data_IF_346465434640
#
_entry.id   IF_346465434640
#
_cell.length_a   1.000
_cell.length_b   1.000
_cell.length_c   1.000
_cell.angle_alpha   90.00
_cell.angle_beta   90.00
_cell.angle_gamma   90.00
#
_symmetry.space_group_name_H-M   'P 1'
#
loop_
_entity.id
_entity.type
_entity.pdbx_description
1 polymer ?
#
# COMPACT_ATOMS: atom_id res chain seq x y z
N UNK A 1 13.23 -16.35 6.25
CA UNK A 1 13.93 -15.38 7.50
C UNK A 1 12.99 -15.65 8.82
N UNK A 2 13.71 -16.16 10.07
CA UNK A 2 12.44 -15.90 11.27
C UNK A 2 12.39 -14.26 11.60
N UNK A 3 11.76 -13.75 11.35
CA UNK A 3 11.06 -12.35 12.61
C UNK A 3 10.54 -12.83 13.68
N UNK A 4 11.01 -12.13 14.50
CA UNK A 4 10.23 -11.91 15.92
C UNK A 4 9.66 -10.81 16.33
N UNK A 5 8.25 -10.55 16.64
CA UNK A 5 7.61 -9.54 16.93
C UNK A 5 7.43 -9.11 18.46
N UNK A 6 7.34 -8.28 19.00
CA UNK A 6 7.15 -7.79 20.14
C UNK A 6 5.35 -6.68 20.37
N UNK A 7 4.50 -7.87 20.74
CA UNK A 7 3.43 -7.45 21.43
C UNK A 7 3.63 -6.09 21.68
N UNK A 8 2.81 -4.97 21.36
CA UNK A 8 3.10 -4.27 21.92
C UNK A 8 1.20 -3.03 21.79
N UNK A 9 0.49 -2.69 22.37
CA UNK A 9 -0.74 -1.88 22.05
C UNK A 9 -1.74 -2.76 21.64
N UNK A 10 -1.69 -4.05 22.01
CA UNK A 10 -3.05 -5.12 21.65
C UNK A 10 -3.76 -5.15 22.46
N UNK A 11 -4.59 -4.50 23.43
CA UNK A 11 -5.56 -4.68 24.21
C UNK A 11 -5.20 -5.70 25.20
N UNK A 12 -5.88 -5.95 25.96
CA UNK A 12 -6.44 -6.46 27.26
C UNK A 12 -5.84 -8.29 27.19
N UNK A 13 -6.45 -8.91 25.78
CA UNK A 13 -6.18 -10.26 25.85
C UNK A 13 -4.76 -10.63 25.22
N UNK A 14 -4.39 -9.11 24.40
CA UNK A 14 -2.75 -9.60 23.94
C UNK A 14 -2.30 -9.93 22.42
N UNK A 15 -3.94 -9.66 21.70
CA UNK A 15 -4.35 -10.32 20.51
C UNK A 15 -4.22 -8.98 19.36
N UNK A 16 -3.33 -8.82 18.89
CA UNK A 16 -3.66 -7.68 18.10
C UNK A 16 -4.44 -7.64 16.59
N UNK A 17 -5.45 -7.15 16.52
CA UNK A 17 -6.25 -7.41 15.62
C UNK A 17 -6.41 -6.19 15.11
N UNK A 18 -5.52 -5.89 13.53
CA UNK A 18 -5.80 -5.20 12.85
C UNK A 18 -7.10 -4.96 12.04
N UNK A 19 -7.91 -3.61 11.67
CA UNK A 19 -8.88 -3.04 11.01
C UNK A 19 -8.03 -2.78 9.43
N UNK A 20 -7.39 -3.18 8.55
CA UNK A 20 -6.92 -2.47 7.16
C UNK A 20 -8.08 -2.55 6.19
N UNK A 21 -8.09 -1.52 6.12
CA UNK A 21 -8.83 -0.25 5.59
C UNK A 21 -8.02 0.05 4.17
N UNK A 22 -8.16 0.02 2.99
CA UNK A 22 -7.70 0.66 1.76
C UNK A 22 -8.89 1.12 0.78
N UNK A 23 -8.92 2.48 0.29
CA UNK A 23 -9.29 3.52 -0.51
C UNK A 23 -8.61 3.84 -1.92
N UNK A 24 -9.04 3.45 -3.31
CA UNK A 24 -8.16 4.02 -3.99
C UNK A 24 -8.66 4.60 -5.29
N UNK A 25 -8.12 6.15 -5.69
CA UNK A 25 -8.47 6.76 -6.72
C UNK A 25 -7.77 7.03 -8.35
N UNK A 26 -8.30 6.79 -9.01
CA UNK A 26 -7.95 7.40 -10.38
C UNK A 26 -7.70 8.67 -11.09
N UNK A 27 -6.94 9.19 -11.41
CA UNK A 27 -7.21 10.44 -11.75
C UNK A 27 -7.79 10.35 -13.01
N UNK A 28 -7.55 9.55 -13.67
CA UNK A 28 -8.74 9.31 -14.86
C UNK A 28 -9.11 7.97 -14.98
N UNK A 29 -10.92 8.25 -15.71
CA UNK A 29 -11.28 6.54 -15.03
C UNK A 29 -11.00 6.30 -16.77
N UNK A 30 -10.78 6.50 -17.97
CA UNK A 30 -10.81 6.40 -19.54
C UNK A 30 -9.14 5.73 -19.95
N UNK A 31 -8.81 4.46 -20.18
CA UNK A 31 -7.46 4.32 -21.09
C UNK A 31 -7.87 4.24 -22.28
N UNK A 32 -7.48 5.04 -23.41
CA UNK A 32 -7.63 5.03 -24.77
C UNK A 32 -6.57 3.69 -25.33
N UNK A 33 -7.24 2.67 -25.96
CA UNK A 33 -6.36 2.12 -26.67
C UNK A 33 -5.48 2.06 -28.04
N UNK A 34 -4.40 2.03 -27.93
CA UNK A 34 -3.13 2.51 -29.51
C UNK A 34 -2.59 3.85 -28.79
N UNK A 35 -2.68 4.61 -27.77
CA UNK A 35 -2.27 5.78 -26.88
C UNK A 35 -1.56 4.98 -25.96
N UNK A 36 -0.21 6.11 -26.19
CA UNK A 36 0.21 6.17 -24.59
C UNK A 36 0.17 6.93 -23.54
N UNK A 37 -0.80 5.86 -22.60
CA UNK A 37 -1.84 6.48 -21.25
C UNK A 37 -0.95 6.62 -20.18
N UNK A 38 -1.24 7.56 -19.52
CA UNK A 38 -0.18 7.55 -18.04
C UNK A 38 -1.19 7.65 -16.99
N UNK A 39 -1.53 6.56 -16.01
CA UNK A 39 -2.47 6.52 -14.68
C UNK A 39 -1.62 6.86 -14.06
N UNK A 40 -2.61 7.80 -12.99
CA UNK A 40 -1.69 8.00 -11.36
C UNK A 40 -2.84 7.46 -10.65
N UNK A 41 -2.59 6.51 -9.61
CA UNK A 41 -3.31 6.13 -8.67
C UNK A 41 -3.26 6.98 -7.10
N UNK A 42 -4.01 7.09 -7.11
CA UNK A 42 -3.69 7.59 -5.68
C UNK A 42 -4.96 6.49 -4.65
N UNK A 43 -4.02 6.48 -3.32
CA UNK A 43 -4.55 5.68 -2.26
C UNK A 43 -4.77 6.44 -0.59
N UNK A 44 -5.21 5.47 -0.39
CA UNK A 44 -5.75 6.17 1.45
C UNK A 44 -5.46 4.94 1.70
N UNK A 45 -4.40 4.32 2.88
CA UNK A 45 -4.52 2.91 3.85
C UNK A 45 -4.92 3.21 5.12
N UNK A 46 -5.56 2.72 6.01
CA UNK A 46 -5.99 2.67 7.23
C UNK A 46 -5.92 1.69 8.01
N UNK A 47 -5.36 1.67 9.15
CA UNK A 47 -5.56 0.62 10.00
C UNK A 47 -6.59 1.39 11.43
N UNK A 48 -7.88 0.89 11.31
CA UNK A 48 -8.65 1.34 12.23
C UNK A 48 -9.27 0.54 13.26
N UNK A 49 -8.23 -0.93 13.17
CA UNK A 49 -8.13 -1.52 14.01
C UNK A 49 -7.69 -1.35 15.57
N UNK A 50 -7.20 -2.11 16.62
CA UNK A 50 -7.17 -1.77 17.89
C UNK A 50 -5.48 -2.10 18.10
N UNK A 51 -4.97 -3.32 17.37
CA UNK A 51 -3.89 -3.31 17.25
C UNK A 51 -3.21 -2.79 16.47
N UNK A 52 -1.73 -2.91 16.20
CA UNK A 52 -1.05 -2.79 15.16
C UNK A 52 0.06 -3.68 13.84
N UNK A 53 -0.38 -3.55 12.80
CA UNK A 53 -0.74 -4.69 12.23
C UNK A 53 0.89 -4.37 11.50
N UNK A 54 1.57 -5.93 11.94
CA UNK A 54 2.97 -6.15 11.80
C UNK A 54 3.27 -6.89 10.52
N UNK A 55 4.07 -6.42 9.42
CA UNK A 55 4.66 -6.41 8.19
C UNK A 55 3.78 -5.92 6.88
N UNK A 56 3.06 -5.06 7.57
CA UNK A 56 1.82 -4.00 6.55
C UNK A 56 2.46 -3.79 5.38
N UNK A 57 2.08 -4.10 4.17
CA UNK A 57 2.25 -3.99 3.05
C UNK A 57 1.52 -3.78 2.12
N UNK A 58 1.59 -2.62 1.15
CA UNK A 58 0.39 -2.33 -0.04
C UNK A 58 1.03 -3.22 -1.05
N UNK A 59 -0.10 -3.99 -2.08
CA UNK A 59 0.12 -5.06 -2.81
C UNK A 59 -0.60 -4.50 -4.17
N UNK A 60 -0.07 -4.00 -5.10
CA UNK A 60 -0.84 -3.65 -6.25
C UNK A 60 -0.05 -4.63 -7.64
N UNK A 61 -1.17 -5.16 -8.28
CA UNK A 61 -1.33 -6.39 -9.22
C UNK A 61 -1.55 -5.00 -10.79
N UNK A 62 -0.23 -4.71 -11.02
CA UNK A 62 -0.85 -3.82 -12.71
C UNK A 62 -0.99 -5.64 -13.91
N UNK A 63 -1.79 -5.25 -14.90
CA UNK A 63 -2.12 -6.06 -15.91
C UNK A 63 -0.33 -5.89 -16.65
N UNK A 64 -0.80 -7.08 -17.52
CA UNK A 64 0.56 -7.28 -18.05
C UNK A 64 0.46 -5.99 -19.37
N UNK A 65 0.07 -5.60 -19.55
CA UNK A 65 0.61 -4.18 -20.41
C UNK A 65 0.84 -3.03 -19.94
N UNK A 66 0.68 -2.73 -19.13
CA UNK A 66 0.90 -1.60 -17.84
C UNK A 66 2.52 -1.95 -17.20
N UNK A 67 2.94 -0.72 -17.04
CA UNK A 67 4.81 -0.37 -16.38
C UNK A 67 4.61 0.30 -15.26
N UNK A 68 5.16 0.10 -13.91
CA UNK A 68 5.36 0.94 -13.04
C UNK A 68 5.83 2.07 -13.09
N UNK A 69 5.80 3.22 -13.26
CA UNK A 69 6.56 4.60 -13.57
C UNK A 69 7.07 5.36 -12.20
N UNK A 70 6.93 4.71 -10.96
CA UNK A 70 7.35 5.16 -9.86
C UNK A 70 6.06 6.21 -8.89
N UNK A 71 6.41 6.25 -7.94
CA UNK A 71 5.81 6.85 -6.61
C UNK A 71 6.05 8.52 -7.17
N UNK A 72 4.66 9.28 -7.24
CA UNK A 72 4.59 10.86 -7.42
C UNK A 72 4.88 11.29 -5.76
N UNK A 73 5.57 12.12 -5.88
CA UNK A 73 6.30 13.15 -5.16
C UNK A 73 5.50 14.44 -5.41
N UNK A 74 4.63 14.12 -4.71
CA UNK A 74 3.32 15.54 -4.58
C UNK A 74 3.84 16.04 -3.22
N UNK A 75 3.95 17.81 -3.17
CA UNK A 75 3.94 18.88 -2.33
C UNK A 75 2.71 17.99 -1.53
N UNK A 76 2.70 17.84 -0.45
CA UNK A 76 1.36 17.72 0.52
C UNK A 76 1.57 16.35 1.91
N UNK A 77 0.62 15.88 2.34
CA UNK A 77 0.53 14.77 2.93
C UNK A 77 1.00 13.60 2.57
N UNK A 78 1.41 13.08 1.61
CA UNK A 78 1.66 11.84 1.00
C UNK A 78 3.04 11.36 1.40
N UNK A 79 2.41 10.36 2.04
CA UNK A 79 3.71 9.20 2.52
C UNK A 79 4.82 9.31 1.71
N UNK A 80 5.81 8.90 1.91
CA UNK A 80 7.21 8.33 0.88
C UNK A 80 7.09 6.81 1.59
N UNK A 81 7.07 6.37 0.88
CA UNK A 81 7.05 4.55 0.65
C UNK A 81 7.71 4.23 0.46
N UNK A 82 8.49 3.43 0.78
CA UNK A 82 9.69 1.75 -0.26
C UNK A 82 8.62 1.17 -0.83
N UNK A 83 9.11 1.35 -2.29
CA UNK A 83 8.03 0.04 -2.84
C UNK A 83 9.16 -0.64 -3.59
N UNK A 84 9.07 -2.33 -3.51
CA UNK A 84 9.80 -3.00 -4.65
C UNK A 84 8.91 -3.48 -5.36
N UNK A 85 9.21 -3.84 -7.23
CA UNK A 85 8.41 -3.86 -8.24
C UNK A 85 8.95 -5.58 -8.72
N UNK A 86 8.28 -6.19 -9.01
CA UNK A 86 8.68 -7.32 -9.70
C UNK A 86 7.87 -7.90 -10.36
N UNK A 87 8.15 -8.92 -11.50
CA UNK A 87 7.51 -9.82 -12.73
C UNK A 87 7.11 -10.95 -11.75
N UNK A 88 5.90 -11.44 -11.88
CA UNK A 88 5.86 -12.69 -11.42
C UNK A 88 4.32 -13.15 -12.09
N UNK A 89 4.74 -14.13 -12.79
CA UNK A 89 4.11 -14.93 -13.66
C UNK A 89 2.82 -14.10 -14.61
N UNK A 90 3.46 -13.17 -15.31
CA UNK A 90 3.10 -13.17 -16.48
C UNK A 90 2.10 -11.35 -15.82
N UNK A 91 2.29 -11.14 -14.76
CA UNK A 91 1.00 -10.15 -14.44
C UNK A 91 2.52 -8.87 -13.45
N UNK A 92 2.62 -8.18 -12.81
CA UNK A 92 3.53 -6.76 -12.93
C UNK A 92 2.99 -6.72 -10.85
N UNK A 93 4.07 -6.97 -10.24
CA UNK A 93 3.49 -6.76 -8.81
C UNK A 93 4.36 -5.75 -8.01
N UNK A 94 4.08 -4.99 -7.46
CA UNK A 94 4.82 -3.73 -6.71
C UNK A 94 4.43 -4.01 -5.07
N UNK A 95 5.24 -4.09 -4.62
CA UNK A 95 5.06 -4.15 -2.57
C UNK A 95 5.27 -2.96 -2.15
N UNK A 96 4.86 -2.24 -1.81
CA UNK A 96 5.07 -0.56 -0.74
C UNK A 96 5.03 -1.18 0.60
N UNK A 97 6.21 -0.77 2.04
CA UNK A 97 5.88 -0.58 3.06
C UNK A 97 4.94 0.01 3.34
N UNK A 98 3.68 -0.56 4.09
CA UNK A 98 3.08 0.43 4.96
C UNK A 98 3.77 0.26 6.67
N UNK A 99 4.12 -0.26 7.03
CA UNK A 99 4.80 0.13 8.54
C UNK A 99 5.10 -1.59 9.15
N UNK A 100 5.62 -1.35 9.57
CA UNK A 100 6.47 -2.66 11.04
C UNK A 100 6.22 -2.27 12.39
N UNK A 101 4.86 -2.04 13.14
CA UNK A 101 3.52 -2.41 12.58
C UNK A 101 3.15 -1.15 11.86
N UNK A 102 2.20 -1.33 10.95
CA UNK A 102 1.13 0.13 11.08
C UNK A 102 0.07 0.07 11.64
N UNK A 103 0.70 1.08 12.87
CA UNK A 103 -0.11 1.36 13.94
C UNK A 103 -1.41 1.40 13.91
N UNK A 104 -2.28 1.50 14.94
CA UNK A 104 -3.55 1.63 15.29
C UNK A 104 -3.96 3.20 15.19
N UNK A 105 -5.05 3.95 14.10
CA UNK A 105 -5.23 5.00 13.98
C UNK A 105 -4.55 5.42 12.69
N UNK A 106 -3.18 4.33 11.92
CA UNK A 106 -2.97 5.04 11.27
C UNK A 106 -3.67 5.45 9.84
N UNK A 107 -3.12 6.77 9.29
CA UNK A 107 -3.79 6.81 8.01
C UNK A 107 -2.40 6.98 7.03
N UNK A 108 -2.55 6.88 6.17
CA UNK A 108 -1.62 6.71 4.73
C UNK A 108 -1.82 7.17 3.74
N UNK A 109 -1.50 8.53 2.96
CA UNK A 109 -1.67 8.53 1.65
C UNK A 109 -0.36 8.29 0.46
N UNK A 110 -0.84 7.55 -0.45
CA UNK A 110 0.25 7.31 -1.55
C UNK A 110 -0.48 7.95 -2.86
N UNK A 111 0.72 8.51 -3.67
CA UNK A 111 0.47 8.34 -4.97
C UNK A 111 1.40 7.69 -6.26
#
# INVERSE_FOLDING_TARGET
>A
EDKAQILLDCGEDNICVPDLQLEVFGEQNHVYLGDKNSLNLTFHAQNVGEGGAYEAELRVTAPPEAEYSGLVRHPGNFSSLSCDYFAVNQSRLLVCDLGNPMKAGASLWGA
#
